data_IF_062112378524
#
_entry.id   IF_062112378524
#
_cell.length_a   1.000
_cell.length_b   1.000
_cell.length_c   1.000
_cell.angle_alpha   90.00
_cell.angle_beta   90.00
_cell.angle_gamma   90.00
#
_symmetry.space_group_name_H-M   'P 1'
#
loop_
_entity.id
_entity.type
_entity.pdbx_description
1 polymer ?
#
# COMPACT_ATOMS: atom_id res chain seq x y z
N UNK A 1 8.57 -17.13 18.36
CA UNK A 1 7.12 -17.76 17.91
C UNK A 1 6.50 -17.66 19.58
N UNK A 2 4.85 -17.79 19.18
CA UNK A 2 3.93 -17.47 20.27
C UNK A 2 4.10 -19.28 20.93
N UNK A 3 3.60 -20.04 21.88
CA UNK A 3 3.40 -21.14 22.80
C UNK A 3 2.71 -22.08 20.99
N UNK A 4 1.63 -21.44 20.91
CA UNK A 4 0.53 -21.96 19.31
C UNK A 4 1.08 -22.13 18.25
N UNK A 5 2.90 -21.68 18.43
CA UNK A 5 3.07 -21.93 16.68
C UNK A 5 3.24 -20.51 15.73
N UNK A 6 2.00 -19.69 16.05
CA UNK A 6 1.99 -18.33 15.33
C UNK A 6 3.43 -17.84 15.28
N UNK A 7 2.96 -16.89 14.39
CA UNK A 7 4.73 -16.09 14.68
C UNK A 7 4.05 -14.70 15.77
N UNK A 8 4.89 -14.64 16.44
CA UNK A 8 5.12 -13.72 17.32
C UNK A 8 5.70 -12.49 16.85
N UNK A 9 4.72 -11.58 16.10
CA UNK A 9 4.56 -10.29 14.89
C UNK A 9 5.34 -9.15 15.95
N UNK A 10 5.07 -8.97 16.85
CA UNK A 10 5.75 -7.84 17.62
C UNK A 10 6.97 -8.20 18.57
N UNK A 11 7.98 -9.46 18.79
CA UNK A 11 8.99 -9.25 19.18
C UNK A 11 9.88 -9.49 17.64
N UNK A 12 9.44 -9.99 16.32
CA UNK A 12 10.01 -10.20 15.14
C UNK A 12 10.02 -8.93 14.76
N UNK A 13 9.23 -7.66 14.64
CA UNK A 13 9.33 -6.17 14.55
C UNK A 13 10.56 -5.67 15.12
N UNK A 14 10.50 -6.16 16.96
CA UNK A 14 11.74 -5.43 17.93
C UNK A 14 12.90 -5.59 17.23
N UNK A 15 13.40 -7.09 16.87
CA UNK A 15 14.66 -7.67 16.38
C UNK A 15 15.01 -6.80 15.13
N UNK A 16 13.99 -6.78 14.01
CA UNK A 16 14.19 -6.04 12.54
C UNK A 16 14.43 -5.06 12.59
N UNK A 17 13.96 -3.94 13.95
CA UNK A 17 13.80 -2.67 13.85
C UNK A 17 15.44 -2.13 14.19
N UNK A 18 15.97 -3.23 15.13
CA UNK A 18 17.23 -3.00 16.03
C UNK A 18 18.63 -3.68 15.30
N UNK A 19 18.07 -4.66 14.14
CA UNK A 19 19.10 -5.08 13.26
C UNK A 19 18.95 -4.75 11.83
N UNK A 20 19.12 -3.65 10.91
CA UNK A 20 19.31 -3.63 9.40
C UNK A 20 19.51 -5.24 8.81
N UNK A 21 20.36 -5.31 8.92
CA UNK A 21 21.04 -6.60 7.98
C UNK A 21 20.25 -8.24 8.73
N UNK A 22 19.30 -8.32 9.39
CA UNK A 22 18.05 -8.84 9.49
C UNK A 22 17.11 -8.64 9.35
N UNK A 23 16.58 -7.37 9.08
CA UNK A 23 15.72 -6.97 8.11
C UNK A 23 15.56 -6.66 6.91
N UNK A 24 16.69 -7.00 6.40
CA UNK A 24 17.27 -7.14 4.51
C UNK A 24 17.18 -8.87 4.30
N UNK A 25 17.80 -9.35 5.46
CA UNK A 25 17.65 -10.54 5.32
C UNK A 25 15.91 -11.47 5.07
N UNK A 26 15.12 -10.89 6.16
CA UNK A 26 13.52 -11.24 6.34
C UNK A 26 12.82 -10.93 4.69
N UNK A 27 13.58 -9.83 4.31
CA UNK A 27 12.55 -8.95 3.38
C UNK A 27 13.07 -10.03 2.25
N UNK A 28 14.59 -10.56 1.96
CA UNK A 28 14.82 -10.88 0.93
C UNK A 28 14.34 -12.47 0.98
N UNK A 29 13.99 -13.04 2.04
CA UNK A 29 13.03 -14.13 1.86
C UNK A 29 11.58 -14.28 1.65
N UNK A 30 11.29 -12.98 2.41
CA UNK A 30 9.44 -12.56 2.27
C UNK A 30 9.45 -12.03 0.96
N UNK A 31 10.29 -11.44 0.42
CA UNK A 31 9.54 -10.36 -0.99
C UNK A 31 9.26 -11.60 -2.00
N UNK A 32 10.18 -12.91 -2.41
CA UNK A 32 9.50 -13.49 -3.44
C UNK A 32 8.27 -14.49 -3.47
N UNK A 33 8.40 -14.92 -1.41
CA UNK A 33 6.86 -15.48 -1.81
C UNK A 33 5.76 -14.54 -1.36
N UNK A 34 5.83 -13.50 -1.32
CA UNK A 34 4.51 -12.53 -0.99
C UNK A 34 4.52 -12.57 -2.67
N UNK A 35 4.86 -12.10 -3.41
CA UNK A 35 4.91 -11.85 -5.37
C UNK A 35 4.95 -13.23 -5.50
N UNK A 36 5.00 -14.34 -5.17
CA UNK A 36 4.04 -15.74 -6.02
C UNK A 36 3.15 -15.62 -5.29
N UNK A 37 2.60 -15.20 -3.62
CA UNK A 37 0.92 -15.50 -3.06
C UNK A 37 0.12 -14.09 -3.83
N UNK A 38 0.37 -13.06 -4.27
CA UNK A 38 -0.15 -12.43 -5.05
C UNK A 38 -0.39 -12.40 -6.61
N UNK A 39 0.72 -13.23 -7.34
CA UNK A 39 0.65 -13.77 -8.41
C UNK A 39 -1.02 -14.78 -8.52
N UNK A 40 -0.72 -16.10 -7.68
CA UNK A 40 -1.42 -16.81 -7.37
C UNK A 40 -2.95 -16.19 -7.36
N UNK A 41 -3.40 -15.33 -6.45
CA UNK A 41 -4.43 -14.41 -6.12
C UNK A 41 -5.14 -13.84 -7.13
N UNK A 42 -4.09 -13.16 -8.23
CA UNK A 42 -4.65 -12.67 -9.94
C UNK A 42 -4.79 -13.82 -10.21
N UNK A 43 -4.47 -15.07 -10.11
CA UNK A 43 -5.07 -16.15 -11.52
C UNK A 43 -6.33 -16.39 -11.23
N UNK A 44 -6.56 -16.43 -9.80
CA UNK A 44 -8.00 -16.73 -9.28
C UNK A 44 -9.08 -15.77 -9.31
N UNK A 45 -8.69 -14.40 -9.60
CA UNK A 45 -9.72 -13.38 -9.82
C UNK A 45 -10.69 -13.77 -10.47
N UNK A 46 -12.03 -13.65 -10.73
CA UNK A 46 -13.39 -13.71 -11.64
C UNK A 46 -13.75 -12.58 -11.92
N UNK A 47 -13.11 -11.48 -11.37
CA UNK A 47 -13.57 -10.05 -11.81
C UNK A 47 -13.29 -9.50 -12.84
N UNK A 48 -13.46 -8.53 -13.68
CA UNK A 48 -12.85 -8.18 -15.26
C UNK A 48 -11.77 -7.29 -14.59
N UNK A 49 -11.02 -7.24 -13.73
CA UNK A 49 -9.86 -6.44 -12.88
C UNK A 49 -10.03 -6.78 -11.39
N UNK A 50 -8.54 -6.70 -11.16
CA UNK A 50 -8.33 -7.10 -9.62
C UNK A 50 -7.38 -5.64 -9.07
N UNK A 51 -7.62 -5.79 -7.85
CA UNK A 51 -7.16 -4.38 -7.13
C UNK A 51 -5.69 -5.10 -6.33
N UNK A 52 -4.10 -4.71 -6.33
CA UNK A 52 -3.59 -4.57 -5.43
C UNK A 52 -3.18 -3.77 -4.37
N UNK A 53 -3.38 -3.85 -3.33
CA UNK A 53 -3.52 -2.83 -2.06
C UNK A 53 -2.21 -3.03 -1.64
N UNK A 54 -1.06 -2.01 -1.93
CA UNK A 54 0.13 -2.07 -1.98
C UNK A 54 1.09 -0.82 -0.89
N UNK A 55 1.13 -0.78 0.24
CA UNK A 55 1.25 0.46 1.47
C UNK A 55 2.47 0.22 0.36
N UNK A 56 3.92 -0.11 0.26
CA UNK A 56 4.67 0.17 0.00
C UNK A 56 5.67 0.14 -1.34
N UNK A 57 4.39 0.29 -2.64
CA UNK A 57 4.81 -0.04 -4.03
C UNK A 57 5.40 0.87 -4.23
N UNK A 58 6.34 1.75 -4.10
CA UNK A 58 7.19 2.90 -4.75
C UNK A 58 8.30 2.06 -4.07
N UNK A 59 8.76 1.46 -3.01
CA UNK A 59 9.93 1.52 -2.31
C UNK A 59 9.99 -0.06 -2.89
N UNK A 60 9.27 -0.63 -3.02
CA UNK A 60 9.55 -2.30 -3.45
C UNK A 60 9.40 -2.08 -5.25
N UNK A 61 9.39 -1.31 -6.06
CA UNK A 61 9.00 -1.00 -7.16
C UNK A 61 8.09 -2.06 -8.08
N UNK A 62 7.37 -2.48 -6.99
CA UNK A 62 6.15 -3.21 -7.48
C UNK A 62 5.14 -2.60 -8.73
N UNK A 63 5.04 -1.49 -9.27
CA UNK A 63 4.13 -0.75 -10.30
C UNK A 63 4.56 -1.53 -11.49
N UNK A 64 5.37 -2.85 -11.82
CA UNK A 64 5.62 -2.98 -12.91
C UNK A 64 4.39 -4.89 -12.92
N UNK A 65 3.56 -4.80 -11.72
CA UNK A 65 3.24 -6.09 -11.36
C UNK A 65 1.44 -5.18 -11.49
N UNK A 66 1.34 -4.34 -12.42
CA UNK A 66 -0.06 -3.96 -12.10
C UNK A 66 -0.16 -3.00 -13.63
N UNK A 67 -1.23 -2.72 -14.44
CA UNK A 67 -1.62 -2.37 -15.50
C UNK A 67 -1.64 -0.81 -15.81
N UNK A 68 -2.22 -0.41 -13.92
CA UNK A 68 -2.53 1.07 -13.66
C UNK A 68 -2.47 1.10 -12.19
N UNK A 69 -1.50 2.16 -11.99
CA UNK A 69 -1.66 2.50 -10.97
C UNK A 69 -2.38 3.67 -10.06
N UNK A 70 -3.02 2.89 -8.86
CA UNK A 70 -3.80 4.27 -8.89
C UNK A 70 -3.44 4.69 -7.01
N UNK A 71 -3.35 5.80 -7.29
CA UNK A 71 -3.23 6.37 -5.47
C UNK A 71 -4.04 7.21 -4.97
N UNK A 72 -4.12 6.59 -3.73
CA UNK A 72 -5.35 7.43 -2.86
C UNK A 72 -4.36 8.73 -2.08
N UNK A 73 -4.82 9.88 -2.72
CA UNK A 73 -3.80 11.13 -2.34
C UNK A 73 -4.72 11.79 -1.00
N UNK A 74 -3.77 12.09 -0.05
CA UNK A 74 -4.74 13.61 0.78
C UNK A 74 -3.77 14.40 2.11
N UNK A 75 -4.04 14.72 1.74
CA UNK A 75 -2.86 16.10 2.27
C UNK A 75 -2.11 15.72 3.87
N UNK A 76 -0.74 15.57 3.43
CA UNK A 76 0.20 15.90 4.74
C UNK A 76 0.28 15.88 6.39
N UNK A 77 -0.53 17.03 6.05
CA UNK A 77 -1.23 17.52 7.83
C UNK A 77 -2.73 16.60 7.68
N UNK A 78 -3.14 15.90 7.06
CA UNK A 78 -4.39 15.45 7.36
C UNK A 78 -3.50 13.62 7.72
N UNK A 79 -2.83 13.18 6.70
CA UNK A 79 -2.24 11.94 6.89
C UNK A 79 -1.19 12.19 8.45
N UNK A 80 -1.15 13.09 9.00
CA UNK A 80 -0.47 12.93 10.39
C UNK A 80 -1.11 12.95 11.19
N UNK A 81 -2.54 13.74 11.34
CA UNK A 81 -4.02 13.65 12.03
C UNK A 81 -4.44 12.31 12.05
N UNK A 82 -4.79 11.89 11.02
CA UNK A 82 -4.73 10.48 11.04
C UNK A 82 -4.47 9.14 11.73
N UNK A 83 -2.96 9.55 11.67
CA UNK A 83 -2.21 8.64 11.57
C UNK A 83 -1.87 8.75 13.42
N UNK A 84 -1.86 9.60 14.11
CA UNK A 84 -1.74 9.79 15.28
C UNK A 84 -2.91 9.50 15.70
N UNK A 85 -4.20 9.80 15.25
CA UNK A 85 -5.63 9.25 15.98
C UNK A 85 -6.03 7.86 15.72
N UNK A 86 -5.33 6.67 15.35
CA UNK A 86 -5.57 5.76 14.74
C UNK A 86 -4.47 5.35 15.86
N UNK A 87 -3.02 5.52 15.32
CA UNK A 87 -2.36 4.44 16.15
C UNK A 87 -1.83 5.12 17.75
N UNK A 88 -2.51 6.35 18.19
CA UNK A 88 -2.21 6.79 19.58
C UNK A 88 -0.51 7.12 19.32
N UNK A 89 -0.16 7.91 18.77
CA UNK A 89 1.18 8.59 18.58
C UNK A 89 1.31 10.20 18.76
N UNK A 90 2.92 9.99 19.16
CA UNK A 90 2.59 11.86 19.04
C UNK A 90 2.64 12.17 17.76
N UNK A 91 2.96 13.47 17.30
CA UNK A 91 3.24 13.88 16.03
C UNK A 91 4.33 14.17 15.48
N UNK A 92 5.38 13.92 16.16
CA UNK A 92 6.74 13.17 15.87
C UNK A 92 7.09 12.20 15.53
N UNK A 93 6.47 11.30 16.00
CA UNK A 93 6.36 9.74 16.00
C UNK A 93 5.10 9.54 14.71
N UNK A 94 4.69 10.34 14.04
CA UNK A 94 3.34 10.60 13.33
C UNK A 94 4.63 10.82 11.77
N UNK A 95 5.18 11.79 12.17
CA UNK A 95 6.05 12.85 10.82
C UNK A 95 7.11 11.79 10.87
N UNK A 96 7.97 10.85 11.51
CA UNK A 96 9.04 9.88 11.36
C UNK A 96 8.45 9.05 10.86
N UNK A 97 7.40 8.29 11.08
CA UNK A 97 6.67 7.20 10.20
C UNK A 97 6.30 7.38 8.74
N UNK A 98 5.76 8.84 8.77
CA UNK A 98 5.17 9.35 6.89
C UNK A 98 6.88 9.22 6.10
N UNK A 99 7.89 10.04 7.20
CA UNK A 99 9.27 10.38 6.44
C UNK A 99 10.05 8.85 6.09
N UNK A 100 9.78 7.50 6.92
CA UNK A 100 10.07 6.75 6.74
C UNK A 100 10.03 5.72 5.30
N UNK A 101 8.67 6.61 4.56
CA UNK A 101 7.68 5.99 3.40
C UNK A 101 8.25 6.66 1.89
N UNK A 102 8.15 6.09 0.66
CA UNK A 102 8.20 7.20 -0.16
C UNK A 102 7.28 8.55 -0.39
N UNK A 103 8.04 9.87 -0.56
CA UNK A 103 7.17 11.03 -0.42
C UNK A 103 5.78 10.89 -1.29
N UNK A 104 4.60 12.10 -0.60
CA UNK A 104 3.76 11.89 -1.86
C UNK A 104 3.94 12.56 -2.78
N UNK A 105 5.27 13.50 -3.26
CA UNK A 105 5.34 13.52 -4.78
C UNK A 105 6.13 12.16 -5.50
N UNK A 106 6.79 11.28 -5.05
CA UNK A 106 7.09 9.87 -5.51
C UNK A 106 6.03 9.42 -5.81
N UNK A 107 4.67 9.14 -4.84
CA UNK A 107 3.76 8.33 -5.10
C UNK A 107 2.70 8.96 -6.78
N UNK A 108 2.79 10.12 -6.47
CA UNK A 108 2.36 11.09 -7.22
C UNK A 108 2.65 10.24 -8.39
N UNK A 109 4.09 10.76 -8.79
CA UNK A 109 5.02 10.98 -10.13
C UNK A 109 4.62 9.29 -10.75
N UNK A 110 4.26 8.52 -10.29
CA UNK A 110 4.29 7.27 -10.94
C UNK A 110 2.86 6.64 -10.74
N UNK A 111 1.82 7.20 -10.51
CA UNK A 111 0.43 7.84 -10.64
C UNK A 111 -0.12 7.82 -11.91
N UNK A 112 -0.91 6.68 -12.73
CA UNK A 112 -1.72 6.98 -13.94
C UNK A 112 -2.86 7.67 -13.19
N UNK A 113 -3.71 7.37 -12.47
CA UNK A 113 -4.71 7.68 -11.88
C UNK A 113 -4.96 8.12 -9.71
N UNK A 114 -5.16 9.37 -9.65
CA UNK A 114 -5.40 9.90 -8.27
C UNK A 114 -6.43 10.01 -8.03
N UNK A 115 -6.84 9.68 -6.59
CA UNK A 115 -8.27 9.27 -6.21
C UNK A 115 -7.86 10.43 -4.92
N UNK A 116 -8.57 11.54 -4.72
CA UNK A 116 -8.55 12.40 -3.32
C UNK A 116 -9.44 12.24 -2.65
N UNK A 117 -8.83 12.03 -0.91
CA UNK A 117 -9.74 11.08 0.08
C UNK A 117 -9.45 12.01 1.49
N UNK A 118 -9.87 13.72 0.86
CA UNK A 118 -10.07 14.51 1.66
C UNK A 118 -11.66 14.08 2.41
N UNK A 119 -11.26 14.08 3.73
CA UNK A 119 -12.40 13.56 4.73
C UNK A 119 -13.41 15.12 4.50
N UNK A 120 -13.62 16.19 4.00
CA UNK A 120 -14.50 17.03 4.22
C UNK A 120 -15.20 16.98 2.69
N UNK A 121 -14.62 16.15 1.76
CA UNK A 121 -15.51 15.62 0.45
C UNK A 121 -16.61 14.51 0.09
N UNK A 122 -17.70 14.64 0.41
CA UNK A 122 -18.52 13.84 0.08
C UNK A 122 -18.64 12.96 -1.28
N UNK A 123 -17.44 13.39 -2.00
CA UNK A 123 -17.53 13.32 -3.59
C UNK A 123 -16.63 11.85 -3.91
N UNK A 124 -16.56 11.11 -2.88
CA UNK A 124 -15.32 9.81 -3.24
C UNK A 124 -16.22 8.86 -3.58
N UNK A 125 -17.34 8.42 -3.75
CA UNK A 125 -17.77 8.03 -4.38
C UNK A 125 -18.30 8.21 -5.54
N UNK A 126 -18.35 9.13 -6.13
CA UNK A 126 -18.21 9.56 -7.53
C UNK A 126 -17.17 9.73 -7.93
N UNK A 127 -16.23 9.54 -7.41
CA UNK A 127 -14.83 9.68 -7.91
C UNK A 127 -14.34 7.74 -8.41
N UNK A 128 -14.65 7.24 -7.10
CA UNK A 128 -15.06 5.60 -7.52
C UNK A 128 -15.06 5.19 -8.76
N UNK A 129 -16.85 5.44 -9.03
CA UNK A 129 -17.38 5.18 -9.96
C UNK A 129 -16.89 5.13 -11.60
N UNK A 130 -16.15 6.80 -11.58
CA UNK A 130 -16.04 6.85 -12.55
C UNK A 130 -14.51 6.16 -13.09
N UNK A 131 -13.33 5.98 -12.12
CA UNK A 131 -12.56 4.95 -12.13
C UNK A 131 -12.49 3.61 -12.45
N UNK A 132 -13.86 3.59 -11.69
CA UNK A 132 -14.54 1.95 -11.89
C UNK A 132 -15.27 1.55 -13.16
N UNK A 133 -15.64 2.88 -13.63
CA UNK A 133 -16.40 2.27 -15.19
C UNK A 133 -15.29 2.58 -16.03
N UNK A 134 -14.23 3.61 -16.25
CA UNK A 134 -13.10 3.42 -16.76
C UNK A 134 -11.98 2.33 -16.52
N UNK A 135 -12.03 1.39 -15.14
CA UNK A 135 -10.93 0.25 -15.50
C UNK A 135 -11.99 -1.39 -16.06
N UNK A 136 -13.43 -1.00 -16.36
CA UNK A 136 -14.34 -1.65 -16.81
C UNK A 136 -14.20 -1.80 -18.23
N UNK A 137 -13.79 -0.62 -18.32
CA UNK A 137 -13.65 -0.73 -19.98
C UNK A 137 -12.59 -0.98 -20.89
N UNK A 138 -11.98 -0.51 -19.87
CA UNK A 138 -9.92 -0.98 -20.05
C UNK A 138 -9.73 -2.71 -20.03
N UNK A 139 -10.78 -3.22 -19.35
CA UNK A 139 -10.36 -4.54 -19.18
C UNK A 139 -11.40 -5.27 -20.16
N UNK A 140 -11.89 -4.77 -20.99
CA UNK A 140 -12.49 -5.54 -21.90
C UNK A 140 -11.70 -5.14 -23.55
N UNK A 141 -10.96 -4.37 -23.27
CA UNK A 141 -10.18 -3.59 -24.55
C UNK A 141 -8.81 -4.80 -24.79
N UNK A 142 -8.12 -4.80 -23.07
CA UNK A 142 -7.14 -6.09 -23.31
C UNK A 142 -7.61 -7.61 -23.35
N UNK A 143 -8.67 -7.66 -24.01
CA UNK A 143 -8.91 -9.09 -24.26
C UNK A 143 -8.93 -9.23 -25.54
#
# INVERSE_FOLDING_TARGET
MHPDGSLNRAALRERIFAAPNEKAWLNQLLHPMIRQGMRNALTQTTSPYALLIVPLLVENQLQTMADRVLVVDVDEKIQIERTMARDKVSREQAEAILAAQASRAQRLAIADDVLKNDAENQKLLPQITLLHQKYLAMSRQNL
#
